data_IF_172803404642
#
_entry.id   IF_172803404642
#
_cell.length_a   1.000
_cell.length_b   1.000
_cell.length_c   1.000
_cell.angle_alpha   90.00
_cell.angle_beta   90.00
_cell.angle_gamma   90.00
#
_symmetry.space_group_name_H-M   'P 1'
#
loop_
_entity.id
_entity.type
_entity.pdbx_description
1 polymer ?
#
# COMPACT_ATOMS: atom_id res chain seq x y z
N UNK A 1 -13.14 -23.35 3.70
CA UNK A 1 -11.75 -22.42 2.93
C UNK A 1 -11.41 -21.73 4.67
N UNK A 2 -10.54 -22.60 5.18
CA UNK A 2 -9.45 -22.04 6.14
C UNK A 2 -8.86 -20.59 6.09
N UNK A 3 -8.98 -20.13 6.46
CA UNK A 3 -8.36 -18.51 7.21
C UNK A 3 -7.04 -18.94 7.37
N UNK A 4 -5.95 -18.77 6.74
CA UNK A 4 -4.76 -18.98 7.63
C UNK A 4 -5.29 -17.67 8.71
N UNK A 5 -4.84 -18.31 9.73
CA UNK A 5 -4.80 -17.98 10.68
C UNK A 5 -3.14 -17.24 11.11
N UNK A 6 -2.76 -15.92 11.30
CA UNK A 6 -2.18 -15.16 11.71
C UNK A 6 -1.75 -15.16 13.25
N UNK A 7 -0.67 -15.46 13.13
CA UNK A 7 -0.34 -14.57 14.99
C UNK A 7 -0.17 -13.24 15.30
N UNK A 8 -0.37 -13.38 16.35
CA UNK A 8 -0.70 -11.44 16.68
C UNK A 8 0.68 -10.70 15.99
N UNK A 9 2.06 -11.19 16.13
CA UNK A 9 3.25 -10.71 16.13
C UNK A 9 3.26 -10.87 14.24
N UNK A 10 2.72 -11.96 13.32
CA UNK A 10 2.41 -11.90 12.16
C UNK A 10 1.98 -10.31 11.41
N UNK A 11 0.35 -10.63 12.55
CA UNK A 11 -0.54 -8.64 12.16
C UNK A 11 0.07 -7.58 11.87
N UNK A 12 1.08 -7.83 13.02
CA UNK A 12 1.44 -6.38 13.88
C UNK A 12 2.64 -6.39 12.51
N UNK A 13 3.27 -6.90 12.23
CA UNK A 13 4.06 -7.10 11.42
C UNK A 13 3.90 -6.64 9.79
N UNK A 14 2.33 -7.29 9.71
CA UNK A 14 1.82 -6.35 8.25
C UNK A 14 1.22 -5.57 8.49
N UNK A 15 0.66 -4.80 9.60
CA UNK A 15 0.29 -3.49 9.77
C UNK A 15 1.41 -2.67 9.88
N UNK A 16 2.37 -2.65 10.24
CA UNK A 16 3.70 -2.10 9.59
C UNK A 16 4.13 -1.93 8.89
N UNK A 17 4.00 -3.06 7.89
CA UNK A 17 4.37 -2.83 6.32
C UNK A 17 3.53 -2.05 5.57
N UNK A 18 2.16 -2.68 5.73
CA UNK A 18 0.87 -1.54 4.75
C UNK A 18 0.91 -0.25 5.22
N UNK A 19 0.96 0.24 6.87
CA UNK A 19 1.22 1.53 7.75
C UNK A 19 2.01 1.98 6.78
N UNK A 20 4.02 1.95 6.49
CA UNK A 20 4.94 1.98 5.54
C UNK A 20 4.44 2.62 4.58
N UNK A 21 3.96 2.18 3.23
CA UNK A 21 2.97 2.41 2.58
C UNK A 21 2.00 3.16 2.03
N UNK A 22 1.37 3.12 2.87
CA UNK A 22 0.25 4.43 3.53
C UNK A 22 0.63 5.80 3.62
N UNK A 23 1.93 5.76 4.55
CA UNK A 23 2.16 6.88 4.83
C UNK A 23 2.98 7.49 3.83
N UNK A 24 3.62 7.32 3.40
CA UNK A 24 4.51 7.84 1.88
C UNK A 24 3.61 7.42 0.95
N UNK A 25 2.04 7.35 0.63
CA UNK A 25 1.25 7.88 -0.23
C UNK A 25 0.97 8.71 0.55
N UNK A 26 0.13 9.08 1.56
CA UNK A 26 0.28 10.34 2.14
C UNK A 26 1.12 11.54 1.86
N UNK A 27 2.20 11.48 2.39
CA UNK A 27 3.37 12.31 2.70
C UNK A 27 3.45 13.10 1.25
N UNK A 28 4.61 12.13 -0.09
CA UNK A 28 4.66 12.37 -1.18
C UNK A 28 3.34 12.66 -1.97
N UNK A 29 3.30 14.30 -2.50
CA UNK A 29 2.50 15.09 -3.49
C UNK A 29 2.44 14.10 -4.63
N UNK A 30 3.84 13.51 -5.17
CA UNK A 30 3.59 12.63 -6.78
C UNK A 30 2.86 11.37 -6.34
N UNK A 31 2.70 10.54 -5.13
CA UNK A 31 2.52 9.54 -4.95
C UNK A 31 1.09 9.26 -5.25
N UNK A 32 0.80 7.86 -5.15
CA UNK A 32 -0.52 7.82 -5.80
C UNK A 32 -1.61 7.77 -4.46
N UNK A 33 -3.21 8.30 -4.81
CA UNK A 33 -3.89 8.30 -3.49
C UNK A 33 -4.08 7.37 -2.69
N UNK A 34 -3.66 7.18 -1.77
CA UNK A 34 -4.59 5.71 -0.70
C UNK A 34 -5.63 6.34 -0.63
N UNK A 35 -6.60 5.32 -0.61
CA UNK A 35 -7.78 4.81 -0.75
C UNK A 35 -8.39 4.09 0.37
N UNK A 36 -7.27 2.55 0.83
CA UNK A 36 -8.07 1.53 1.20
C UNK A 36 -6.43 0.98 1.81
N UNK A 37 -6.40 1.04 2.80
CA UNK A 37 -5.13 0.03 3.95
C UNK A 37 -6.06 -0.73 4.17
N UNK A 38 -5.17 -2.11 4.55
CA UNK A 38 -6.10 -3.18 4.87
C UNK A 38 -4.96 -4.24 5.42
N UNK A 39 -5.37 -4.96 6.68
CA UNK A 39 -4.02 -6.04 6.93
C UNK A 39 -5.35 -7.18 7.03
N UNK A 40 -6.26 -7.25 6.14
CA UNK A 40 -6.92 -8.60 6.15
C UNK A 40 -6.58 -9.77 5.22
N UNK A 41 -5.80 -10.53 5.59
CA UNK A 41 -5.57 -11.08 3.94
C UNK A 41 -6.22 -11.59 2.98
N UNK A 42 -6.19 -11.42 1.48
CA UNK A 42 -6.73 -11.85 0.30
C UNK A 42 -6.39 -12.38 -0.05
N UNK A 43 -6.52 -13.60 -1.15
CA UNK A 43 -5.47 -13.92 -2.05
C UNK A 43 -4.20 -14.93 -1.54
N UNK A 44 -2.76 -14.02 -1.96
CA UNK A 44 -2.12 -14.80 -1.87
C UNK A 44 -1.15 -13.68 -0.93
N UNK A 45 -2.14 -12.21 -0.49
CA UNK A 45 -1.50 -10.96 -0.29
C UNK A 45 -1.86 -11.03 1.44
N UNK A 46 -1.03 -10.74 2.43
CA UNK A 46 -1.20 -10.79 3.80
C UNK A 46 -1.97 -9.81 4.48
N UNK A 47 -1.81 -8.56 3.62
CA UNK A 47 -2.23 -6.97 3.48
C UNK A 47 -2.37 -6.87 2.13
N UNK A 48 -2.79 -5.76 1.69
CA UNK A 48 -2.95 -4.91 1.29
C UNK A 48 -2.84 -3.06 0.94
N UNK A 49 -2.53 -2.56 0.51
CA UNK A 49 -2.88 -1.02 0.17
C UNK A 49 -3.33 -0.81 -1.39
N UNK A 50 -4.49 -0.19 -1.39
CA UNK A 50 -5.15 0.47 -2.83
C UNK A 50 -5.32 1.35 -3.02
N UNK A 51 -3.65 2.01 -3.75
CA UNK A 51 -3.69 3.58 -4.37
C UNK A 51 -4.48 3.68 -5.78
N UNK A 52 -4.94 4.83 -5.99
CA UNK A 52 -5.24 5.25 -7.00
C UNK A 52 -4.42 6.78 -8.01
N UNK A 53 -4.14 6.70 -8.76
CA UNK A 53 -3.32 8.04 -9.42
C UNK A 53 -4.32 9.03 -9.32
N UNK A 54 -3.98 10.57 -8.56
CA UNK A 54 -4.54 11.46 -8.59
C UNK A 54 -5.26 12.17 -9.39
N UNK A 55 -4.42 12.36 -10.89
CA UNK A 55 -5.05 12.68 -12.33
C UNK A 55 -4.73 11.48 -12.95
N UNK A 56 -5.61 11.01 -13.91
CA UNK A 56 -5.56 9.96 -14.89
C UNK A 56 -4.34 10.61 -15.73
N UNK A 57 -2.71 10.14 -15.84
CA UNK A 57 -2.26 10.56 -17.08
C UNK A 57 -1.87 9.36 -17.75
N UNK A 58 -1.71 9.66 -19.06
CA UNK A 58 -0.45 8.94 -20.06
C UNK A 58 0.89 8.71 -19.84
N UNK A 59 1.49 10.01 -19.19
CA UNK A 59 2.75 10.20 -19.19
C UNK A 59 3.06 9.92 -17.25
N UNK A 60 4.15 9.56 -17.11
CA UNK A 60 4.61 10.09 -15.83
C UNK A 60 5.86 10.24 -15.38
N UNK A 61 6.00 11.31 -14.45
CA UNK A 61 7.18 12.53 -14.45
C UNK A 61 8.14 11.41 -13.80
N UNK A 62 9.12 11.73 -13.70
CA UNK A 62 10.17 10.90 -13.21
C UNK A 62 10.08 10.74 -11.92
N UNK A 63 9.86 12.11 -10.94
CA UNK A 63 9.09 11.93 -9.57
C UNK A 63 8.18 10.98 -9.44
N UNK A 64 7.11 11.06 -10.13
CA UNK A 64 6.43 10.13 -9.88
C UNK A 64 6.50 8.72 -9.93
N UNK A 65 7.39 8.57 -10.82
CA UNK A 65 8.54 7.38 -10.93
C UNK A 65 9.20 6.80 -9.45
N UNK A 66 9.75 7.64 -8.74
CA UNK A 66 10.38 7.46 -7.50
C UNK A 66 9.96 7.56 -6.76
N UNK A 67 8.61 8.44 -6.89
CA UNK A 67 7.39 8.25 -5.46
C UNK A 67 7.14 6.73 -6.01
N UNK A 68 6.90 5.92 -6.68
CA UNK A 68 5.91 4.96 -7.04
C UNK A 68 7.19 3.90 -6.51
N UNK A 69 8.32 4.22 -6.79
CA UNK A 69 9.81 2.62 -6.42
C UNK A 69 9.37 3.16 -4.49
N UNK A 70 9.74 4.16 -4.17
CA UNK A 70 10.02 4.37 -2.83
C UNK A 70 8.53 3.24 -1.74
N UNK A 71 7.19 4.02 -2.50
CA UNK A 71 6.16 3.20 -2.06
C UNK A 71 5.35 1.66 -2.25
#
# INVERSE_FOLDING_TARGET
>A
KKSRKYSEKERRLVAYHEAGHAVLGLTLEAANKVQKVTIVPRGQAGGYNLMTPKEETYFQTKTQLEANIAG
#
